data_IF_441223725056
#
_entry.id   IF_441223725056
#
_cell.length_a   1.000
_cell.length_b   1.000
_cell.length_c   1.000
_cell.angle_alpha   90.00
_cell.angle_beta   90.00
_cell.angle_gamma   90.00
#
_symmetry.space_group_name_H-M   'P 1'
#
loop_
_entity.id
_entity.type
_entity.pdbx_description
1 polymer ?
#
# COMPACT_ATOMS: atom_id res chain seq x y z
N UNK A 1 -37.26 34.17 -22.21
CA UNK A 1 -35.63 34.18 -22.16
C UNK A 1 -34.60 32.43 -22.01
N UNK A 2 -34.55 31.60 -22.37
CA UNK A 2 -33.81 30.47 -22.13
C UNK A 2 -32.02 30.89 -21.92
N UNK A 3 -32.05 30.25 -20.52
CA UNK A 3 -30.61 30.88 -20.53
C UNK A 3 -29.67 29.66 -21.21
N UNK A 4 -28.90 30.32 -21.96
CA UNK A 4 -27.61 29.10 -22.42
C UNK A 4 -26.85 28.68 -21.59
N UNK A 5 -26.62 27.27 -21.18
CA UNK A 5 -25.51 26.40 -20.61
C UNK A 5 -24.78 25.40 -21.38
N UNK A 6 -23.59 25.86 -22.31
CA UNK A 6 -22.95 25.23 -23.11
C UNK A 6 -21.90 24.06 -21.62
N UNK A 7 -22.52 23.40 -21.80
CA UNK A 7 -21.72 21.82 -21.11
C UNK A 7 -21.00 21.10 -22.31
N UNK A 8 -20.19 21.63 -23.02
CA UNK A 8 -19.25 20.70 -23.98
C UNK A 8 -18.16 20.65 -23.14
N UNK A 9 -18.28 19.41 -22.10
CA UNK A 9 -17.90 18.61 -21.30
C UNK A 9 -16.79 17.77 -22.37
N UNK A 10 -15.89 18.20 -22.81
CA UNK A 10 -14.88 17.78 -23.67
C UNK A 10 -14.48 16.48 -23.33
N UNK A 11 -15.60 15.13 -23.59
CA UNK A 11 -14.84 14.01 -23.45
C UNK A 11 -13.40 14.10 -23.96
N UNK A 12 -12.49 13.06 -23.29
CA UNK A 12 -11.01 13.11 -24.09
C UNK A 12 -11.09 12.04 -25.17
N UNK A 13 -10.72 12.11 -25.71
CA UNK A 13 -10.57 11.25 -27.11
C UNK A 13 -10.24 9.71 -26.48
N UNK A 14 -11.18 9.35 -26.82
CA UNK A 14 -11.23 7.76 -26.86
C UNK A 14 -9.92 7.32 -27.36
N UNK A 15 -9.44 6.58 -26.64
CA UNK A 15 -8.42 6.01 -28.25
C UNK A 15 -8.18 4.56 -28.80
N UNK A 16 -7.67 4.67 -29.88
CA UNK A 16 -8.44 3.63 -30.93
C UNK A 16 -7.56 2.51 -30.74
N UNK A 17 -7.57 2.22 -29.74
CA UNK A 17 -6.50 0.86 -29.34
C UNK A 17 -6.84 0.72 -28.04
N UNK A 18 -8.06 -0.32 -27.64
CA UNK A 18 -8.00 -1.03 -26.41
C UNK A 18 -7.07 -2.22 -26.50
N UNK A 19 -5.46 -2.17 -26.22
CA UNK A 19 -4.75 -3.32 -25.79
C UNK A 19 -5.74 -4.42 -25.03
N UNK A 20 -5.44 -5.68 -24.57
CA UNK A 20 -5.89 -6.36 -24.00
C UNK A 20 -5.30 -6.17 -22.81
N UNK A 21 -6.14 -5.96 -21.91
CA UNK A 21 -6.13 -5.73 -20.45
C UNK A 21 -4.91 -5.87 -19.99
N UNK A 22 -3.53 -5.57 -19.92
CA UNK A 22 -2.44 -5.35 -19.11
C UNK A 22 -3.24 -4.78 -17.61
N UNK A 23 -2.88 -5.17 -16.65
CA UNK A 23 -3.04 -5.56 -15.19
C UNK A 23 -2.83 -3.94 -14.93
N UNK A 24 -2.99 -2.66 -14.77
CA UNK A 24 -1.96 -1.24 -14.88
C UNK A 24 -1.04 -1.80 -14.13
N UNK A 25 0.20 -1.63 -14.32
CA UNK A 25 1.28 -1.34 -13.12
C UNK A 25 1.33 -1.17 -12.06
N UNK A 26 0.55 0.08 -11.74
CA UNK A 26 0.54 0.61 -10.74
C UNK A 26 -0.33 -0.73 -9.73
N UNK A 27 -1.65 -1.14 -10.41
CA UNK A 27 -2.21 -2.14 -9.16
C UNK A 27 -1.44 -3.41 -9.20
N UNK A 28 -0.39 -3.80 -9.64
CA UNK A 28 0.17 -4.74 -9.85
C UNK A 28 1.37 -4.67 -8.83
N UNK A 29 2.16 -2.96 -8.52
CA UNK A 29 2.85 -2.75 -7.78
C UNK A 29 2.11 -2.75 -6.29
N UNK A 30 0.81 -1.78 -6.31
CA UNK A 30 0.26 -1.74 -5.05
C UNK A 30 -0.12 -3.11 -4.32
N UNK A 31 -0.50 -4.36 -5.10
CA UNK A 31 -0.59 -5.24 -4.34
C UNK A 31 0.74 -5.66 -4.25
N UNK A 32 2.17 -5.82 -4.88
CA UNK A 32 3.09 -6.42 -4.04
C UNK A 32 3.43 -5.86 -3.30
N UNK A 33 3.38 -4.34 -2.75
CA UNK A 33 3.80 -3.36 -1.94
C UNK A 33 2.73 -3.55 -0.46
N UNK A 34 1.66 -4.15 -0.77
CA UNK A 34 0.57 -4.72 0.42
C UNK A 34 0.67 -6.03 0.70
N UNK A 35 0.82 -7.10 -0.12
CA UNK A 35 1.45 -8.66 0.65
C UNK A 35 2.70 -8.08 1.34
N UNK A 36 3.94 -7.19 0.65
CA UNK A 36 4.81 -6.88 1.63
C UNK A 36 4.77 -6.47 3.00
N UNK A 37 3.82 -5.47 2.82
CA UNK A 37 3.45 -4.71 4.05
C UNK A 37 2.95 -5.63 5.48
N UNK A 38 1.87 -6.62 4.80
CA UNK A 38 0.99 -7.19 5.46
C UNK A 38 1.99 -8.30 5.88
N UNK A 39 2.82 -9.10 5.15
CA UNK A 39 3.75 -10.35 5.64
C UNK A 39 5.11 -9.37 6.80
N UNK A 40 5.32 -8.19 6.56
CA UNK A 40 5.69 -7.90 7.59
C UNK A 40 5.35 -7.45 8.66
N UNK A 41 3.77 -6.97 8.55
CA UNK A 41 2.97 -6.95 9.88
C UNK A 41 3.20 -8.39 10.60
N UNK A 42 2.88 -9.16 9.67
CA UNK A 42 2.65 -10.39 10.49
C UNK A 42 3.99 -11.05 10.76
N UNK A 43 4.63 -10.37 10.80
CA UNK A 43 6.55 -11.00 11.41
C UNK A 43 6.67 -10.57 12.68
N UNK A 44 5.97 -9.28 12.51
CA UNK A 44 6.03 -8.46 13.88
C UNK A 44 5.35 -9.02 15.01
N UNK A 45 4.03 -9.00 14.44
CA UNK A 45 3.34 -9.93 15.53
C UNK A 45 3.30 -11.45 16.16
N UNK A 46 4.07 -12.02 14.91
CA UNK A 46 4.96 -12.96 15.86
C UNK A 46 6.36 -12.80 16.57
N UNK A 47 6.80 -11.96 16.18
CA UNK A 47 7.93 -11.98 17.42
C UNK A 47 7.32 -11.40 18.30
N UNK A 48 6.43 -10.43 18.87
CA UNK A 48 5.56 -9.87 19.59
C UNK A 48 4.81 -11.64 20.60
N UNK A 49 4.66 -12.45 20.07
CA UNK A 49 4.04 -13.71 20.17
C UNK A 49 5.31 -14.31 21.04
N UNK A 50 6.19 -14.48 20.03
CA UNK A 50 7.94 -15.30 20.67
C UNK A 50 8.22 -14.47 21.91
N UNK A 51 7.88 -13.39 21.99
CA UNK A 51 8.77 -12.80 23.48
C UNK A 51 7.27 -12.60 24.55
N UNK A 52 5.94 -12.62 24.25
CA UNK A 52 5.12 -13.50 24.89
C UNK A 52 5.14 -14.89 25.54
N UNK A 53 5.45 -14.99 24.33
CA UNK A 53 6.31 -17.16 25.34
C UNK A 53 7.62 -17.25 26.28
N UNK A 54 8.30 -15.82 26.31
CA UNK A 54 9.56 -15.89 26.75
C UNK A 54 10.49 -16.47 25.94
N UNK A 55 10.20 -17.28 24.78
CA UNK A 55 11.17 -17.76 24.00
C UNK A 55 12.75 -16.18 23.18
N UNK A 56 12.03 -15.26 23.66
CA UNK A 56 13.11 -13.82 23.02
C UNK A 56 13.05 -13.08 24.14
N UNK A 57 14.06 -12.48 24.53
CA UNK A 57 13.87 -10.92 25.25
C UNK A 57 13.77 -9.85 23.97
N UNK A 58 13.10 -9.17 23.38
CA UNK A 58 13.33 -7.88 22.29
C UNK A 58 13.50 -6.99 23.21
N UNK A 59 13.26 -6.84 24.46
CA UNK A 59 14.22 -5.60 25.35
C UNK A 59 13.75 -4.35 24.71
N UNK A 60 14.46 -3.34 24.57
CA UNK A 60 13.96 -2.21 23.85
C UNK A 60 13.48 -2.32 22.41
N UNK A 61 13.90 -3.35 21.60
CA UNK A 61 13.27 -3.34 20.38
C UNK A 61 11.84 -3.40 20.76
N UNK A 62 10.79 -3.83 21.62
CA UNK A 62 9.40 -4.17 21.84
C UNK A 62 8.77 -3.13 21.48
N UNK A 63 9.22 -2.43 21.95
CA UNK A 63 8.41 -0.75 21.43
C UNK A 63 8.46 -0.41 19.91
N UNK A 64 9.32 -0.77 19.37
CA UNK A 64 9.08 -0.51 17.64
C UNK A 64 8.80 -1.70 17.16
N UNK A 65 8.45 -2.81 17.50
CA UNK A 65 7.62 -3.57 17.04
C UNK A 65 6.51 -3.77 17.61
N UNK A 66 5.61 -3.40 18.62
CA UNK A 66 4.81 -3.06 18.74
C UNK A 66 4.10 -1.51 17.88
N UNK A 67 4.85 -0.71 17.88
CA UNK A 67 4.59 0.32 17.00
C UNK A 67 4.35 -0.29 15.78
N UNK A 68 5.21 -1.17 15.21
CA UNK A 68 5.06 -1.83 13.61
C UNK A 68 3.70 -2.69 13.52
N UNK A 69 3.58 -2.92 14.60
CA UNK A 69 2.33 -4.26 14.27
C UNK A 69 0.71 -3.47 14.45
N UNK A 70 0.89 -2.13 15.13
CA UNK A 70 -0.19 -1.41 15.35
C UNK A 70 -0.16 -0.24 13.85
N UNK A 71 1.17 -0.19 13.53
CA UNK A 71 0.55 0.80 11.71
C UNK A 71 -0.03 -0.03 10.84
N UNK A 72 -1.16 0.82 10.31
CA UNK A 72 -1.86 0.75 9.53
C UNK A 72 -1.21 0.39 7.86
N UNK A 73 -1.56 -0.77 7.12
CA UNK A 73 -1.23 -1.32 6.21
C UNK A 73 -0.74 -0.16 4.93
N UNK A 74 -1.79 0.32 5.02
CA UNK A 74 -1.13 1.76 3.84
C UNK A 74 -0.35 2.48 4.36
N UNK A 75 0.10 2.69 5.47
CA UNK A 75 1.36 3.59 5.43
C UNK A 75 2.53 3.15 5.38
N UNK A 76 2.32 1.61 5.55
CA UNK A 76 3.57 0.42 5.43
C UNK A 76 3.43 0.49 3.60
N UNK A 77 2.49 0.45 2.83
CA UNK A 77 3.02 0.23 1.78
C UNK A 77 3.45 1.26 1.02
N UNK A 78 2.51 2.66 1.65
CA UNK A 78 3.09 4.00 1.22
C UNK A 78 4.90 4.30 1.25
N UNK A 79 4.82 3.75 2.33
CA UNK A 79 6.52 3.70 2.85
C UNK A 79 7.46 2.82 2.06
N UNK A 80 7.00 1.78 1.66
CA UNK A 80 7.75 1.03 0.86
C UNK A 80 7.73 1.05 -0.52
N UNK A 81 6.40 1.79 -1.05
CA UNK A 81 6.45 2.12 -2.04
C UNK A 81 7.64 3.21 -2.50
N UNK A 82 7.92 4.52 -1.46
CA UNK A 82 8.80 5.56 -1.44
C UNK A 82 9.98 4.79 -1.27
N UNK A 83 10.43 3.67 -0.19
CA UNK A 83 11.76 3.13 -0.73
C UNK A 83 12.30 2.48 -2.09
N UNK A 84 10.84 2.07 -2.69
CA UNK A 84 11.62 1.12 -3.82
C UNK A 84 11.34 1.80 -5.26
N UNK A 85 10.76 3.26 -5.38
CA UNK A 85 10.44 4.09 -6.37
C UNK A 85 10.99 5.38 -5.81
N UNK A 86 11.77 5.40 -5.47
CA UNK A 86 12.38 6.57 -4.72
C UNK A 86 13.56 6.71 -5.68
N UNK A 87 13.84 6.64 -6.85
CA UNK A 87 14.75 7.71 -7.96
C UNK A 87 14.21 8.59 -8.70
#
# INVERSE_FOLDING_TARGET
MKGSSNCNESRPPMPEFYMPAMWPLDLQNGIVDWIGAWFWRRRMRRLLAQDIEGRIRLGSARGVVEQGAGEPLRLIAQRRAYWLRGR
#
